data_IF_182256730935
#
_entry.id   IF_182256730935
#
_cell.length_a   1.000
_cell.length_b   1.000
_cell.length_c   1.000
_cell.angle_alpha   90.00
_cell.angle_beta   90.00
_cell.angle_gamma   90.00
#
_symmetry.space_group_name_H-M   'P 1'
#
loop_
_entity.id
_entity.type
_entity.pdbx_description
1 polymer ?
#
# COMPACT_ATOMS: atom_id res chain seq x y z
N UNK A 1 -2.70 -9.24 -9.58
CA UNK A 1 -4.70 -9.00 -9.21
C UNK A 1 -4.88 -10.47 -9.41
N UNK A 2 -5.10 -11.41 -10.72
CA UNK A 2 -5.78 -12.66 -10.60
C UNK A 2 -4.88 -14.23 -10.08
N UNK A 3 -3.29 -13.73 -10.50
CA UNK A 3 -2.58 -14.72 -9.70
C UNK A 3 -3.14 -14.88 -7.98
N UNK A 4 -3.50 -13.74 -7.38
CA UNK A 4 -3.57 -13.92 -5.50
C UNK A 4 -4.47 -14.12 -5.76
N UNK A 5 -5.47 -13.24 -6.50
CA UNK A 5 -7.02 -13.71 -6.17
C UNK A 5 -7.51 -15.14 -6.25
N UNK A 6 -7.02 -16.18 -7.02
CA UNK A 6 -7.65 -17.57 -7.69
C UNK A 6 -6.44 -18.26 -6.79
N UNK A 7 -5.44 -18.06 -6.31
CA UNK A 7 -4.84 -19.20 -5.14
C UNK A 7 -4.86 -18.79 -4.03
N UNK A 8 -5.71 -17.72 -3.24
CA UNK A 8 -6.41 -17.63 -2.03
C UNK A 8 -6.28 -18.76 -0.83
N UNK A 9 -5.50 -18.85 -0.27
CA UNK A 9 -5.63 -20.09 0.86
C UNK A 9 -4.61 -20.92 0.04
N UNK A 10 -3.65 -20.33 -0.47
CA UNK A 10 -2.67 -21.65 -0.72
C UNK A 10 -1.13 -22.04 0.33
N UNK A 11 -0.96 -22.75 0.42
CA UNK A 11 -0.33 -23.45 1.39
C UNK A 11 1.44 -22.29 2.03
N UNK A 12 1.53 -22.30 3.35
CA UNK A 12 2.81 -21.59 3.76
C UNK A 12 4.06 -22.49 3.19
N UNK A 13 4.92 -22.20 1.71
CA UNK A 13 5.80 -22.94 1.51
C UNK A 13 7.51 -22.54 2.95
N UNK A 14 7.15 -21.29 3.60
CA UNK A 14 8.84 -21.30 4.23
C UNK A 14 8.13 -19.95 5.30
N UNK A 15 8.90 -20.04 6.38
CA UNK A 15 8.72 -19.37 7.41
C UNK A 15 9.88 -18.27 7.41
N UNK A 16 9.94 -17.03 7.26
CA UNK A 16 11.09 -16.33 6.67
C UNK A 16 11.82 -15.32 8.22
N UNK A 17 11.42 -15.06 8.99
CA UNK A 17 11.82 -14.41 10.46
C UNK A 17 11.08 -14.62 11.99
N UNK A 18 9.77 -14.93 11.74
CA UNK A 18 8.94 -14.92 13.06
C UNK A 18 7.82 -15.72 12.64
N UNK A 19 6.81 -15.93 13.43
CA UNK A 19 5.69 -16.83 13.75
C UNK A 19 4.91 -16.53 12.68
N UNK A 20 4.96 -15.31 12.61
CA UNK A 20 3.52 -14.71 11.71
C UNK A 20 3.86 -13.85 10.40
N UNK A 21 5.67 -14.44 9.88
CA UNK A 21 6.17 -14.06 9.20
C UNK A 21 6.32 -15.23 7.67
N UNK A 22 4.82 -15.05 6.91
CA UNK A 22 5.00 -16.53 6.20
C UNK A 22 4.97 -16.18 4.73
N UNK A 23 5.75 -17.32 4.09
CA UNK A 23 5.82 -16.95 2.83
C UNK A 23 4.97 -17.78 1.81
N UNK A 24 4.47 -17.98 0.87
CA UNK A 24 3.91 -18.83 0.28
C UNK A 24 4.26 -18.70 -1.51
N UNK A 25 4.15 -19.54 -2.39
CA UNK A 25 4.69 -19.55 -3.44
C UNK A 25 4.08 -18.42 -4.40
N UNK A 26 3.09 -17.78 -4.03
CA UNK A 26 2.33 -16.56 -4.65
C UNK A 26 3.00 -15.33 -4.36
N UNK A 27 4.04 -15.52 -3.38
CA UNK A 27 4.32 -13.81 -3.40
C UNK A 27 5.77 -13.95 -4.30
N UNK A 28 6.05 -15.38 -4.42
CA UNK A 28 7.29 -14.87 -5.08
C UNK A 28 6.71 -15.41 -7.14
N UNK A 29 5.80 -15.81 -7.35
CA UNK A 29 5.31 -16.02 -8.79
C UNK A 29 4.90 -14.52 -9.14
N UNK A 30 4.10 -13.73 -8.17
CA UNK A 30 3.80 -12.40 -7.85
C UNK A 30 4.82 -11.42 -8.58
N UNK A 31 5.82 -11.59 -7.49
CA UNK A 31 7.17 -10.48 -7.78
C UNK A 31 7.35 -10.47 -9.10
N UNK A 32 7.49 -12.24 -9.53
CA UNK A 32 8.35 -12.44 -11.16
C UNK A 32 7.67 -11.73 -12.34
N UNK A 33 6.40 -12.30 -11.76
CA UNK A 33 5.31 -11.07 -13.28
C UNK A 33 5.19 -10.10 -12.94
N UNK A 34 5.59 -9.19 -11.67
CA UNK A 34 5.71 -7.49 -11.89
C UNK A 34 7.30 -7.38 -12.38
N UNK A 35 8.29 -7.76 -11.41
CA UNK A 35 9.04 -7.83 -12.18
C UNK A 35 9.45 -7.86 -13.62
N UNK A 36 9.29 -9.19 -14.28
CA UNK A 36 9.00 -9.06 -16.16
C UNK A 36 8.40 -7.94 -16.26
N UNK A 37 6.77 -7.82 -16.04
CA UNK A 37 6.51 -6.50 -16.90
C UNK A 37 7.35 -5.15 -16.87
N UNK A 38 7.97 -5.02 -15.57
CA UNK A 38 8.71 -3.72 -15.46
C UNK A 38 10.10 -3.65 -16.23
N UNK A 39 10.62 -4.71 -16.09
CA UNK A 39 12.30 -5.06 -16.74
C UNK A 39 11.62 -5.09 -18.54
N UNK A 40 11.04 -5.57 -19.52
CA UNK A 40 10.21 -5.94 -20.31
C UNK A 40 9.85 -4.02 -20.71
N UNK A 41 9.08 -3.51 -20.35
CA UNK A 41 8.80 -1.84 -20.28
C UNK A 41 9.74 -0.93 -20.06
N UNK A 42 10.57 -1.07 -19.24
CA UNK A 42 11.90 0.36 -18.41
C UNK A 42 13.12 -1.03 -18.17
N UNK A 43 13.64 -1.69 -19.43
CA UNK A 43 14.70 -2.36 -19.11
C UNK A 43 16.29 -1.84 -18.02
N UNK A 44 15.98 -0.38 -18.30
CA UNK A 44 17.41 0.24 -17.26
C UNK A 44 16.94 0.88 -15.94
N UNK A 45 15.44 0.31 -15.44
CA UNK A 45 15.57 1.17 -13.86
C UNK A 45 15.68 -0.07 -13.11
N UNK A 46 15.63 0.23 -11.92
CA UNK A 46 16.43 -0.67 -10.89
C UNK A 46 14.82 -1.61 -10.02
N UNK A 47 14.95 -2.41 -9.80
CA UNK A 47 13.84 -3.61 -8.78
C UNK A 47 13.97 -4.02 -7.70
N UNK A 48 13.66 -3.40 -6.59
CA UNK A 48 13.75 -3.59 -5.03
C UNK A 48 12.06 -4.55 -4.81
N UNK A 49 12.23 -6.03 -5.13
CA UNK A 49 10.99 -6.36 -4.32
C UNK A 49 11.54 -7.18 -3.02
N UNK A 50 10.52 -7.23 -2.19
CA UNK A 50 10.36 -7.43 -0.71
C UNK A 50 10.80 -9.38 -0.90
N UNK A 51 10.60 -9.96 -1.58
CA UNK A 51 10.74 -11.57 -1.72
C UNK A 51 12.61 -12.02 -2.19
N UNK A 52 12.89 -10.78 -2.71
CA UNK A 52 14.28 -10.68 -3.36
C UNK A 52 15.28 -10.39 -1.68
N UNK A 53 14.82 -9.82 -0.65
CA UNK A 53 15.38 -9.07 0.38
C UNK A 53 15.23 -10.25 2.01
N UNK A 54 16.39 -10.86 2.32
CA UNK A 54 15.99 -11.41 3.45
C UNK A 54 15.38 -10.53 4.16
N UNK A 55 15.14 -11.74 5.66
CA UNK A 55 13.81 -11.34 6.51
C UNK A 55 14.36 -10.43 7.37
N UNK A 56 13.91 -9.30 8.22
CA UNK A 56 14.80 -8.30 9.59
C UNK A 56 14.88 -6.94 8.84
N UNK A 57 14.59 -6.35 9.89
CA UNK A 57 14.80 -4.40 9.56
C UNK A 57 16.16 -4.48 9.12
N UNK A 58 17.20 -5.09 9.53
CA UNK A 58 18.67 -5.19 9.27
C UNK A 58 18.70 -4.99 7.97
N UNK A 59 18.54 -5.73 7.37
CA UNK A 59 18.86 -6.74 5.76
C UNK A 59 17.70 -5.65 5.06
N UNK A 60 16.34 -5.35 5.35
CA UNK A 60 15.64 -4.62 4.62
C UNK A 60 16.26 -2.93 4.18
N UNK A 61 16.99 -2.47 5.47
CA UNK A 61 17.07 -1.07 5.54
C UNK A 61 18.69 -1.20 4.37
N UNK A 62 19.59 -2.38 4.76
CA UNK A 62 20.78 -2.29 3.95
C UNK A 62 20.53 -2.85 2.14
N UNK A 63 19.37 -3.51 1.89
CA UNK A 63 18.44 -3.66 0.71
C UNK A 63 18.51 -2.35 -0.32
N UNK A 64 17.76 -1.45 0.72
CA UNK A 64 17.16 -0.22 0.66
C UNK A 64 18.64 0.67 0.38
N UNK A 65 19.02 0.65 0.58
CA UNK A 65 20.65 1.87 1.01
C UNK A 65 21.21 0.75 -0.19
N UNK A 66 21.38 -0.32 -0.49
CA UNK A 66 22.34 -0.81 -1.80
C UNK A 66 21.37 -0.63 -2.57
N UNK A 67 19.93 -0.57 -2.55
CA UNK A 67 19.32 -0.01 -4.22
C UNK A 67 19.16 1.34 -4.12
N UNK A 68 19.36 2.14 -3.84
CA UNK A 68 19.68 3.90 -4.01
C UNK A 68 21.13 4.25 -4.44
N UNK A 69 22.00 3.82 -3.52
CA UNK A 69 23.60 4.15 -4.14
C UNK A 69 24.11 3.15 -5.17
N UNK A 70 23.75 2.09 -5.25
CA UNK A 70 24.45 0.89 -6.16
C UNK A 70 23.66 0.52 -7.17
N UNK A 71 22.61 0.81 -7.43
CA UNK A 71 21.83 0.64 -8.43
C UNK A 71 22.30 0.81 -10.20
N UNK A 72 23.05 1.84 -10.30
CA UNK A 72 23.40 2.27 -11.75
C UNK A 72 21.95 3.14 -12.36
N UNK A 73 21.07 3.53 -11.16
CA UNK A 73 19.88 3.90 -12.05
C UNK A 73 19.01 5.16 -11.54
N UNK A 74 18.42 5.94 -12.21
CA UNK A 74 17.94 7.42 -11.77
C UNK A 74 16.55 7.11 -11.20
N UNK A 75 15.70 5.53 -11.45
CA UNK A 75 14.31 5.05 -11.35
C UNK A 75 14.76 3.72 -10.52
N UNK A 76 13.94 3.64 -9.10
CA UNK A 76 13.85 2.61 -8.31
C UNK A 76 12.30 2.37 -8.53
N UNK A 77 11.86 1.21 -8.61
CA UNK A 77 10.22 0.60 -7.98
C UNK A 77 10.80 -0.53 -7.03
N UNK A 78 9.81 -0.04 -5.93
CA UNK A 78 9.91 -0.84 -4.74
C UNK A 78 8.47 -1.84 -4.87
N UNK A 79 8.86 -2.98 -4.49
CA UNK A 79 7.57 -3.52 -5.17
C UNK A 79 7.42 -4.55 -3.14
N UNK A 80 6.40 -4.47 -2.94
CA UNK A 80 5.42 -5.85 -2.18
C UNK A 80 4.58 -6.81 -2.81
N UNK A 81 5.25 -7.73 -3.30
CA UNK A 81 3.76 -8.43 -4.24
C UNK A 81 2.78 -9.17 -3.38
N UNK A 82 2.46 -9.11 -2.41
CA UNK A 82 1.58 -9.58 -1.89
C UNK A 82 1.52 -9.56 0.04
N UNK A 83 1.10 -7.97 -0.01
CA UNK A 83 1.16 -7.70 1.85
C UNK A 83 -0.40 -8.21 2.28
N UNK A 84 -0.31 -8.87 3.27
CA UNK A 84 -1.15 -9.48 3.90
C UNK A 84 -0.93 -11.08 3.78
N UNK A 85 0.21 -11.65 3.90
CA UNK A 85 0.38 -12.99 3.43
C UNK A 85 -0.44 -14.15 4.24
N UNK A 86 -0.30 -13.56 5.86
CA UNK A 86 -1.21 -14.32 6.85
C UNK A 86 -2.32 -14.39 6.73
N UNK A 87 -3.42 -12.93 6.28
CA UNK A 87 -4.76 -13.06 5.62
C UNK A 87 -4.89 -14.22 4.77
N UNK A 88 -3.94 -14.12 3.78
CA UNK A 88 -4.04 -15.18 2.54
C UNK A 88 -4.30 -16.33 2.90
N UNK A 89 -3.44 -16.96 3.64
CA UNK A 89 -2.79 -18.22 4.22
C UNK A 89 -4.29 -18.64 5.42
N UNK A 90 -4.93 -17.69 5.81
CA UNK A 90 -5.81 -18.18 6.45
C UNK A 90 -7.48 -18.09 5.49
N UNK A 91 -6.94 -17.66 4.07
CA UNK A 91 -8.05 -17.50 2.90
C UNK A 91 -9.32 -16.05 3.37
N UNK A 92 -8.49 -15.41 4.12
CA UNK A 92 -8.98 -13.66 4.16
C UNK A 92 -9.05 -12.77 2.66
N UNK A 93 -9.80 -12.34 2.56
CA UNK A 93 -9.81 -11.69 1.24
C UNK A 93 -9.40 -10.12 1.45
N UNK A 94 -8.28 -9.90 2.40
CA UNK A 94 -7.61 -8.93 3.09
C UNK A 94 -5.89 -8.65 3.11
N UNK A 95 -5.79 -8.64 1.23
CA UNK A 95 -4.69 -8.66 0.79
C UNK A 95 -4.13 -7.79 -0.11
N UNK A 96 -2.98 -7.11 -0.31
CA UNK A 96 -2.51 -5.87 -1.47
C UNK A 96 -1.47 -6.19 -1.77
N UNK A 97 -1.44 -5.71 -3.20
CA UNK A 97 -0.09 -5.50 -4.27
C UNK A 97 0.11 -4.15 -4.05
N UNK A 98 1.22 -3.85 -3.62
CA UNK A 98 2.19 -2.58 -3.06
C UNK A 98 2.95 -2.51 -4.40
N UNK A 99 3.09 -1.31 -5.23
CA UNK A 99 4.04 -1.01 -5.52
C UNK A 99 4.60 0.89 -5.48
N UNK A 100 5.64 1.14 -5.71
CA UNK A 100 6.41 2.74 -5.38
C UNK A 100 6.95 2.57 -6.51
N UNK A 101 7.58 3.89 -7.44
CA UNK A 101 8.49 4.15 -8.02
C UNK A 101 8.93 5.52 -7.48
N UNK A 102 10.58 5.88 -7.22
CA UNK A 102 11.18 6.69 -7.07
C UNK A 102 12.01 6.78 -8.35
N UNK A 103 12.30 8.55 -7.98
CA UNK A 103 13.32 8.93 -9.07
C UNK A 103 14.45 9.96 -8.31
N UNK A 104 15.57 9.48 -8.66
CA UNK A 104 16.71 10.75 -7.89
C UNK A 104 16.19 11.89 -8.82
N UNK A 105 16.09 13.12 -8.16
CA UNK A 105 16.20 14.07 -8.33
C UNK A 105 17.15 15.26 -7.85
N UNK A 106 17.54 16.72 -8.60
CA UNK A 106 18.48 17.42 -8.14
C UNK A 106 19.61 17.19 -8.68
N UNK A 107 20.83 18.11 -8.79
CA UNK A 107 21.57 18.46 -9.33
C UNK A 107 23.41 17.49 -8.68
N UNK A 108 23.76 17.77 -9.20
CA UNK A 108 25.17 16.00 -8.42
C UNK A 108 25.88 16.15 -7.35
N UNK A 109 25.02 17.83 -6.43
CA UNK A 109 25.38 18.39 -5.43
C UNK A 109 24.28 17.75 -4.10
N UNK A 110 23.11 17.40 -4.74
CA UNK A 110 22.14 17.90 -3.88
C UNK A 110 21.30 16.64 -4.69
N UNK A 111 21.72 15.68 -5.20
CA UNK A 111 20.96 14.35 -5.81
C UNK A 111 20.33 13.78 -4.03
N UNK A 112 18.65 13.79 -4.38
CA UNK A 112 17.95 13.17 -4.01
C UNK A 112 16.92 12.04 -4.13
N UNK A 113 16.40 11.29 -3.61
CA UNK A 113 15.52 10.12 -4.04
C UNK A 113 14.28 11.04 -3.51
N UNK A 114 13.05 10.55 -4.69
CA UNK A 114 11.72 11.40 -4.56
C UNK A 114 10.51 10.16 -4.85
N UNK A 115 9.65 10.10 -4.18
CA UNK A 115 8.58 9.05 -4.68
C UNK A 115 7.88 9.92 -5.33
N UNK A 116 7.64 9.26 -7.23
CA UNK A 116 6.56 10.08 -8.22
C UNK A 116 5.56 9.20 -8.22
N UNK A 117 5.25 7.98 -8.19
CA UNK A 117 4.34 7.08 -8.64
C UNK A 117 3.90 6.00 -7.13
N UNK A 118 2.72 6.08 -6.59
CA UNK A 118 2.47 4.93 -5.81
C UNK A 118 1.53 3.94 -6.19
N UNK A 119 1.01 2.74 -6.30
CA UNK A 119 0.05 1.82 -6.70
C UNK A 119 -0.03 0.99 -5.82
N UNK A 120 -1.35 0.95 -5.48
CA UNK A 120 -2.12 -0.40 -4.25
C UNK A 120 -3.40 -0.87 -4.87
N UNK A 121 -3.21 -2.79 -5.19
CA UNK A 121 -4.10 -2.68 -5.74
C UNK A 121 -4.94 -4.30 -4.76
N UNK A 122 -6.47 -3.73 -5.03
CA UNK A 122 -7.26 -5.34 -3.90
C UNK A 122 -7.71 -6.14 -4.53
N UNK A 123 -6.74 -7.34 -4.96
CA UNK A 123 -7.26 -8.40 -6.26
C UNK A 123 -8.59 -9.04 -6.04
N UNK A 124 -8.96 -8.44 -4.67
CA UNK A 124 -10.59 -9.26 -4.72
C UNK A 124 -11.57 -7.85 -4.70
N UNK A 125 -11.09 -7.03 -4.68
CA UNK A 125 -12.35 -5.78 -4.33
C UNK A 125 -12.21 -5.37 -5.93
N UNK A 126 -11.31 -5.85 -6.96
CA UNK A 126 -10.98 -5.23 -7.99
C UNK A 126 -10.83 -3.47 -8.12
N UNK A 127 -10.20 -2.97 -6.93
CA UNK A 127 -10.04 -2.04 -6.27
C UNK A 127 -8.52 -1.68 -7.03
N UNK A 128 -8.06 -0.41 -7.62
CA UNK A 128 -6.35 0.13 -7.76
C UNK A 128 -6.64 1.42 -7.36
N UNK A 129 -6.07 1.54 -6.20
CA UNK A 129 -5.52 2.96 -5.90
C UNK A 129 -4.44 3.64 -6.26
N UNK A 130 -3.93 4.66 -7.13
CA UNK A 130 -2.67 4.87 -7.98
C UNK A 130 -2.67 6.41 -7.28
N UNK A 131 -1.56 6.95 -7.16
CA UNK A 131 -1.15 8.18 -6.99
C UNK A 131 0.19 8.69 -7.72
N UNK A 132 0.55 10.11 -8.15
CA UNK A 132 1.30 10.80 -8.53
C UNK A 132 1.95 11.65 -8.76
N UNK A 133 3.25 12.36 -7.92
CA UNK A 133 3.65 12.81 -7.31
C UNK A 133 2.65 14.71 -8.15
N UNK A 134 2.43 15.38 -7.18
CA UNK A 134 1.39 17.01 -8.11
C UNK A 134 0.56 16.14 -9.09
N UNK A 135 0.23 14.51 -9.30
CA UNK A 135 -1.27 14.58 -9.77
C UNK A 135 -2.61 14.13 -8.92
N UNK A 136 -2.57 14.27 -7.93
CA UNK A 136 -3.35 13.51 -6.68
C UNK A 136 -3.72 12.08 -6.87
N UNK A 137 -4.79 11.45 -6.22
CA UNK A 137 -4.75 10.47 -6.03
C UNK A 137 -6.30 9.56 -6.52
N UNK A 138 -6.34 8.70 -7.21
CA UNK A 138 -7.59 8.25 -7.71
C UNK A 138 -7.79 6.86 -6.95
N UNK A 139 -9.16 6.10 -7.36
CA UNK A 139 -9.53 5.03 -6.85
C UNK A 139 -10.36 4.25 -8.07
N UNK A 140 -9.83 3.53 -9.11
CA UNK A 140 -9.96 3.05 -10.68
C UNK A 140 -10.37 4.01 -11.54
N UNK A 141 -9.58 5.12 -11.28
CA UNK A 141 -9.69 6.19 -11.82
C UNK A 141 -10.42 7.42 -11.68
N UNK A 142 -11.46 7.27 -10.63
CA UNK A 142 -11.67 8.38 -9.72
C UNK A 142 -11.26 9.22 -9.10
N UNK A 143 -11.04 10.18 -8.61
CA UNK A 143 -10.38 11.31 -7.98
C UNK A 143 -11.05 11.19 -6.18
N UNK A 144 -9.82 10.86 -5.76
CA UNK A 144 -10.40 10.41 -4.29
C UNK A 144 -9.41 11.48 -3.19
N UNK A 145 -10.09 11.78 -2.27
CA UNK A 145 -9.46 12.73 -1.14
C UNK A 145 -9.91 11.91 -0.03
N UNK A 146 -8.94 12.12 1.46
CA UNK A 146 -8.72 12.29 2.49
C UNK A 146 -9.79 12.71 3.18
N UNK A 147 -10.33 12.45 4.15
CA UNK A 147 -11.16 13.19 5.13
C UNK A 147 -10.42 13.91 6.01
N UNK A 148 -10.59 14.75 6.35
CA UNK A 148 -10.91 15.82 7.36
C UNK A 148 -11.84 16.01 8.86
N UNK A 149 -12.39 14.98 9.44
CA UNK A 149 -13.35 14.92 10.15
C UNK A 149 -12.07 15.13 11.70
N UNK A 150 -12.75 15.71 12.95
CA UNK A 150 -11.97 15.64 13.95
C UNK A 150 -11.85 13.75 14.04
N UNK A 151 -10.66 14.00 14.81
CA UNK A 151 -10.16 12.95 15.21
C UNK A 151 -11.20 12.06 16.00
N UNK A 152 -12.12 12.54 16.50
CA UNK A 152 -13.71 12.03 17.40
C UNK A 152 -14.28 10.68 16.45
N UNK A 153 -14.79 11.61 15.18
CA UNK A 153 -15.23 10.64 14.03
C UNK A 153 -14.70 10.06 13.76
N UNK A 154 -13.48 10.08 13.62
CA UNK A 154 -12.44 8.91 12.74
C UNK A 154 -12.11 7.97 12.95
N UNK A 155 -12.28 6.92 12.16
CA UNK A 155 -11.87 5.22 12.27
C UNK A 155 -10.13 5.03 11.88
N UNK A 156 -9.39 4.99 12.82
CA UNK A 156 -8.45 4.78 13.13
C UNK A 156 -8.08 3.34 12.55
N UNK A 157 -7.22 3.26 11.51
CA UNK A 157 -6.51 1.76 11.35
C UNK A 157 -5.09 1.62 11.71
N UNK A 158 -4.66 0.90 12.27
CA UNK A 158 -3.69 -0.13 12.68
C UNK A 158 -2.93 -1.13 12.86
N UNK A 159 -1.91 -1.37 12.76
CA UNK A 159 -0.73 -3.23 12.72
C UNK A 159 -1.37 -3.67 14.08
N UNK A 160 -1.04 -4.96 14.29
CA UNK A 160 -0.20 -5.37 15.34
C UNK A 160 1.17 -5.77 15.38
N UNK A 161 1.66 -5.83 16.34
CA UNK A 161 3.50 -5.45 16.62
C UNK A 161 4.50 -6.60 16.11
N UNK A 162 4.96 -6.57 15.19
CA UNK A 162 5.55 -7.38 14.73
C UNK A 162 6.63 -8.55 15.31
N UNK A 163 7.05 -7.51 16.48
CA UNK A 163 8.21 -7.95 17.68
C UNK A 163 7.72 -7.67 18.88
N UNK A 164 7.84 -8.22 19.56
CA UNK A 164 8.04 -8.03 21.28
C UNK A 164 8.38 -6.61 21.56
N UNK A 165 9.41 -6.11 21.61
CA UNK A 165 10.14 -5.02 21.79
C UNK A 165 8.54 -3.81 20.73
N UNK A 166 7.91 -4.51 19.89
CA UNK A 166 7.05 -3.32 19.64
C UNK A 166 5.52 -3.31 20.34
N UNK A 167 5.48 -4.50 21.23
CA UNK A 167 4.57 -4.64 21.78
C UNK A 167 3.75 -3.49 22.30
N UNK A 168 4.72 -3.35 23.83
CA UNK A 168 4.28 -2.03 24.21
C UNK A 168 3.98 -0.98 23.88
N UNK A 169 4.64 -0.27 22.64
CA UNK A 169 4.55 0.94 22.67
C UNK A 169 3.55 0.75 21.70
N UNK A 170 3.12 -0.33 20.58
CA UNK A 170 1.81 -0.44 20.10
C UNK A 170 0.45 -0.33 20.98
N UNK A 171 0.55 -0.74 22.50
CA UNK A 171 -0.40 -1.14 23.15
C UNK A 171 -0.68 0.61 23.95
N UNK A 172 0.32 1.42 24.11
CA UNK A 172 0.27 2.74 24.58
C UNK A 172 -0.02 3.77 23.78
N UNK A 173 -0.09 3.43 22.13
CA UNK A 173 -0.76 4.30 20.98
C UNK A 173 -1.69 3.83 21.12
N UNK A 174 -2.57 2.37 20.84
CA UNK A 174 -3.62 2.17 20.91
C UNK A 174 -4.67 3.08 22.02
N UNK A 175 -4.36 3.34 23.14
CA UNK A 175 -5.14 3.08 23.90
C UNK A 175 -5.00 4.87 24.25
N UNK A 176 -4.00 5.15 24.00
CA UNK A 176 -3.97 7.21 23.44
C UNK A 176 -4.93 7.59 22.14
N UNK A 177 -5.09 6.80 21.66
CA UNK A 177 -5.79 7.64 20.08
C UNK A 177 -7.15 6.59 20.41
N UNK A 178 -7.24 5.15 20.77
CA UNK A 178 -8.95 4.98 20.71
C UNK A 178 -9.30 5.50 22.40
N UNK A 179 -9.11 5.99 22.79
CA UNK A 179 -9.61 7.24 23.82
C UNK A 179 -10.08 8.57 23.08
N UNK A 180 -9.88 8.78 22.08
CA UNK A 180 -10.40 10.23 21.18
C UNK A 180 -10.68 9.55 19.84
N UNK A 181 -10.49 8.51 19.41
CA UNK A 181 -10.97 7.90 18.21
C UNK A 181 -11.97 7.39 18.20
N UNK A 182 -12.90 7.76 17.64
CA UNK A 182 -14.60 6.82 17.06
C UNK A 182 -14.18 5.21 17.66
N UNK A 183 -13.31 4.97 16.84
CA UNK A 183 -12.83 3.31 16.71
C UNK A 183 -11.56 2.96 16.28
N UNK A 184 -10.57 2.04 16.48
CA UNK A 184 -9.50 1.64 16.60
C UNK A 184 -9.85 -0.19 15.37
N UNK A 185 -9.77 0.25 14.02
CA UNK A 185 -9.44 -1.11 13.59
C UNK A 185 -7.94 -1.79 13.01
N UNK A 186 -8.03 -2.80 13.32
CA UNK A 186 -6.94 -3.13 13.08
C UNK A 186 -6.89 -4.53 11.51
N UNK A 187 -6.86 -4.19 10.19
CA UNK A 187 -7.09 -5.36 9.15
C UNK A 187 -5.68 -6.52 8.37
N UNK A 188 -4.78 -6.47 9.38
CA UNK A 188 -3.38 -7.17 9.03
C UNK A 188 -3.05 -7.72 7.81
N UNK A 189 -3.38 -6.02 6.73
CA UNK A 189 -3.01 -5.78 5.76
C UNK A 189 -2.59 -4.25 5.56
N UNK A 190 -1.54 -3.41 5.29
CA UNK A 190 -1.09 -1.99 5.33
C UNK A 190 -1.52 -1.68 4.20
N UNK A 191 -2.09 -2.31 3.10
CA UNK A 191 -2.30 -1.67 2.09
C UNK A 191 -4.04 -1.52 1.93
N UNK A 192 -4.51 -2.92 2.72
CA UNK A 192 -6.28 -2.60 3.34
C UNK A 192 -6.52 -1.15 3.96
N UNK A 193 -5.80 -0.59 4.59
CA UNK A 193 -5.81 0.14 5.49
C UNK A 193 -5.70 1.35 5.39
N UNK A 194 -4.57 1.77 4.44
CA UNK A 194 -4.25 2.54 3.62
C UNK A 194 -5.56 3.22 2.79
N UNK A 195 -5.94 1.99 2.18
CA UNK A 195 -7.23 2.25 1.13
C UNK A 195 -8.64 2.62 1.75
N UNK A 196 -8.89 2.04 3.26
CA UNK A 196 -9.72 2.77 3.90
C UNK A 196 -10.01 4.47 4.23
N UNK A 197 -8.65 4.41 4.45
CA UNK A 197 -8.04 6.11 4.88
C UNK A 197 -8.87 6.74 3.20
N UNK A 198 -8.15 6.68 1.56
CA UNK A 198 -8.50 6.95 0.92
C UNK A 198 -10.47 7.03 0.47
N UNK A 199 -10.76 5.84 0.96
CA UNK A 199 -12.63 6.01 0.89
C UNK A 199 -13.51 6.71 1.35
N UNK A 200 -12.89 7.42 2.55
CA UNK A 200 -14.15 8.15 3.31
C UNK A 200 -14.59 8.88 2.71
N UNK A 201 -14.55 9.68 1.48
CA UNK A 201 -15.90 10.34 0.68
C UNK A 201 -15.44 9.74 -1.20
N UNK A 202 -16.14 8.67 -1.24
CA UNK A 202 -17.24 8.85 -2.55
C UNK A 202 -17.86 10.24 -2.48
N UNK A 203 -17.50 11.29 -3.57
CA UNK A 203 -18.12 12.59 -3.97
C UNK A 203 -19.38 12.14 -4.71
N UNK A 204 -20.66 11.66 -4.35
CA UNK A 204 -21.67 11.33 -4.78
C UNK A 204 -21.72 12.46 -6.27
N UNK A 205 -21.99 12.38 -7.63
CA UNK A 205 -22.38 13.34 -8.50
C UNK A 205 -23.51 14.44 -8.25
N UNK A 206 -23.41 15.37 -8.07
CA UNK A 206 -24.49 16.19 -8.40
C UNK A 206 -25.26 16.12 -9.48
N UNK A 207 -25.98 15.24 -9.62
CA UNK A 207 -27.30 15.73 -10.77
C UNK A 207 -27.62 16.73 -10.89
N UNK A 208 -27.73 16.98 -12.24
CA UNK A 208 -27.83 17.92 -12.64
C UNK A 208 -29.40 18.75 -12.69
N UNK A 209 -30.27 18.21 -12.13
CA UNK A 209 -31.68 18.28 -11.62
C UNK A 209 -31.90 19.34 -11.19
N UNK A 210 -31.19 20.15 -10.12
CA UNK A 210 -31.80 21.30 -9.54
C UNK A 210 -31.78 22.67 -10.19
N UNK A 211 -31.34 22.52 -11.73
CA UNK A 211 -30.90 23.86 -12.84
C UNK A 211 -32.45 23.91 -13.55
N UNK A 212 -33.72 24.67 -12.78
CA UNK A 212 -34.72 25.21 -13.61
C UNK A 212 -36.08 25.15 -12.39
N UNK A 213 -36.19 26.23 -12.49
CA UNK A 213 -37.76 26.82 -12.11
C UNK A 213 -37.52 28.16 -11.96
N UNK A 214 -37.85 29.03 -12.48
CA UNK A 214 -38.17 30.69 -12.45
C UNK A 214 -39.22 31.08 -12.10
N UNK A 215 -38.98 32.08 -11.53
CA UNK A 215 -40.31 32.23 -10.29
C UNK A 215 -41.82 32.29 -10.66
N UNK A 216 -42.84 32.90 -9.80
CA UNK A 216 -43.83 33.26 -10.02
C UNK A 216 -44.63 33.61 -8.52
N UNK A 217 -44.99 34.96 -8.97
CA UNK A 217 -45.81 35.95 -8.20
C UNK A 217 -46.71 35.33 -7.50
N UNK A 218 -46.92 35.67 -6.19
CA UNK A 218 -48.05 36.78 -5.62
C UNK A 218 -47.90 36.70 -4.23
#
# INVERSE_FOLDING_TARGET
AALVRDRVGAGVLKTKATRGDLLTAVDGEAQEVIEAAVRAAFPAHAFLGEESVPAGATASADALRCALDACGSDWLWVVDPLDGTTNFVQSLPLVGVSIGVARRVGEAAERRWEVVVGVVVDPFREETVTATLGGGCTLNGSPVRVGVEPLADAVVATGFAPTEASLAPMVRGIAAVGARARTVRMLACLDAEHRETTRSRRSAPMSSRDALTPGASS
#
